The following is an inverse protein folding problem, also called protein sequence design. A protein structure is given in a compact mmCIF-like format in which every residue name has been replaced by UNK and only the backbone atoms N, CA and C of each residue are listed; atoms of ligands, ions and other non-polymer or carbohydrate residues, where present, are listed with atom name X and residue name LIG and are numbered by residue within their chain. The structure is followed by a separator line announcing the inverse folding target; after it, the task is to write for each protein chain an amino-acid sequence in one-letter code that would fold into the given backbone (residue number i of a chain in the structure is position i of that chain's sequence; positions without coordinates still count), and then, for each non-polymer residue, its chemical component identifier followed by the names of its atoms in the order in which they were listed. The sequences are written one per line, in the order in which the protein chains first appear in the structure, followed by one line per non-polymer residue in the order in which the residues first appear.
data_IF_021633542613
#
_entry.id   IF_021633542613
#
_cell.length_a   1.000
_cell.length_b   1.000
_cell.length_c   1.000
_cell.angle_alpha   90.00
_cell.angle_beta   90.00
_cell.angle_gamma   90.00
#
_symmetry.space_group_name_H-M   'P 1'
#
loop_
_entity.id
_entity.type
_entity.pdbx_description
1 polymer ?
#
# COMPACT_ATOMS: atom_id res chain seq x y z
N UNK A 1 25.59 5.67 -3.33
CA UNK A 1 24.85 4.85 -4.23
C UNK A 1 23.69 3.80 -3.73
N UNK A 2 22.97 4.43 -3.19
CA UNK A 2 21.83 2.98 -3.31
C UNK A 2 21.39 2.16 -4.17
N UNK A 3 21.17 0.95 -4.00
CA UNK A 3 20.89 -0.33 -4.78
C UNK A 3 19.99 -0.20 -5.81
N UNK A 4 20.33 0.46 -7.17
CA UNK A 4 19.03 -0.25 -7.62
C UNK A 4 18.13 -0.66 -7.49
N UNK A 5 16.67 -0.35 -7.81
CA UNK A 5 16.16 -1.39 -6.57
C UNK A 5 15.41 -2.56 -7.22
N UNK A 6 15.68 -3.38 -5.97
CA UNK A 6 15.18 -4.98 -6.32
C UNK A 6 13.87 -5.17 -5.78
N UNK A 7 12.80 -4.20 -6.75
CA UNK A 7 11.48 -5.20 -7.22
C UNK A 7 11.52 -5.98 -7.91
N UNK A 8 10.25 -6.83 -7.85
CA UNK A 8 10.15 -7.84 -9.04
C UNK A 8 8.60 -7.54 -9.32
N UNK A 9 8.21 -7.38 -10.00
CA UNK A 9 6.98 -7.09 -10.91
C UNK A 9 6.65 -7.85 -12.46
N UNK A 10 5.67 -8.42 -11.75
CA UNK A 10 5.06 -9.23 -13.27
C UNK A 10 3.32 -8.75 -13.73
N UNK A 11 3.13 -8.79 -14.78
CA UNK A 11 1.84 -8.89 -15.24
C UNK A 11 0.60 -10.37 -15.09
N UNK A 12 -0.17 -10.52 -14.99
CA UNK A 12 -1.23 -11.26 -14.76
C UNK A 12 -1.94 -10.07 -15.55
N UNK A 13 -2.83 -11.11 -16.70
CA UNK A 13 -3.25 -11.01 -17.99
C UNK A 13 -4.90 -12.18 -17.64
N UNK A 14 -4.18 -13.12 -17.04
CA UNK A 14 -5.71 -14.18 -16.81
C UNK A 14 -5.72 -14.66 -15.62
N UNK A 15 -7.04 -15.59 -15.37
CA UNK A 15 -7.08 -16.27 -14.07
C UNK A 15 -6.59 -17.13 -14.29
N UNK A 16 -6.17 -18.04 -15.13
CA UNK A 16 -5.70 -18.95 -15.82
C UNK A 16 -4.46 -19.32 -15.90
N UNK A 17 -3.76 -20.12 -14.70
CA UNK A 17 -2.46 -20.44 -13.98
C UNK A 17 -1.70 -21.17 -14.91
N UNK A 18 -1.94 -21.81 -15.45
CA UNK A 18 -1.20 -21.95 -16.82
C UNK A 18 -0.81 -21.14 -18.27
N UNK A 19 -1.06 -20.08 -17.95
CA UNK A 19 -0.61 -19.31 -18.44
C UNK A 19 0.31 -18.31 -18.48
N UNK A 20 1.20 -18.32 -16.59
CA UNK A 20 1.96 -17.83 -16.52
C UNK A 20 1.48 -16.23 -15.97
N UNK A 21 3.00 -15.42 -15.22
CA UNK A 21 2.97 -14.30 -15.93
C UNK A 21 3.98 -13.73 -16.09
N UNK A 22 3.91 -12.31 -16.96
CA UNK A 22 4.71 -12.30 -17.96
C UNK A 22 5.83 -11.06 -16.63
N UNK A 23 7.32 -11.02 -17.04
CA UNK A 23 8.19 -10.53 -16.25
C UNK A 23 7.91 -9.01 -16.76
N UNK A 24 8.10 -8.07 -16.00
CA UNK A 24 8.22 -6.96 -16.40
C UNK A 24 9.94 -6.46 -15.54
N UNK A 25 10.72 -6.69 -16.24
CA UNK A 25 12.38 -6.48 -16.06
C UNK A 25 12.32 -5.53 -15.84
N UNK A 26 13.86 -4.90 -14.98
CA UNK A 26 14.28 -3.55 -14.75
C UNK A 26 14.37 -2.66 -16.48
N UNK A 27 13.84 -0.91 -16.03
CA UNK A 27 14.18 -0.26 -16.98
C UNK A 27 13.06 -0.11 -18.14
N UNK A 28 11.79 -1.29 -18.20
CA UNK A 28 9.95 -1.01 -18.76
C UNK A 28 9.88 -0.02 -18.11
N UNK A 29 8.87 0.68 -18.63
CA UNK A 29 7.97 1.78 -18.36
C UNK A 29 6.87 1.29 -16.68
N UNK A 30 6.11 -0.03 -16.93
CA UNK A 30 5.63 -0.48 -16.23
C UNK A 30 6.77 -0.47 -15.05
N UNK A 31 7.70 -1.32 -14.97
CA UNK A 31 8.54 -1.47 -13.60
C UNK A 31 9.17 0.02 -13.10
N UNK A 32 9.34 1.25 -14.03
CA UNK A 32 10.20 2.26 -13.40
C UNK A 32 8.76 3.13 -12.76
N UNK A 33 7.64 2.81 -13.12
CA UNK A 33 6.30 3.77 -12.70
C UNK A 33 5.86 3.12 -11.18
N UNK A 34 6.03 1.52 -11.37
CA UNK A 34 5.52 0.83 -10.38
C UNK A 34 6.71 0.96 -8.90
N UNK A 35 7.87 0.97 -9.23
CA UNK A 35 9.04 1.29 -8.69
C UNK A 35 9.26 2.54 -7.80
N UNK A 36 9.12 3.65 -8.76
CA UNK A 36 9.23 5.13 -7.52
C UNK A 36 7.89 5.24 -7.32
N UNK A 37 7.18 4.66 -7.38
CA UNK A 37 5.57 4.71 -6.51
C UNK A 37 5.84 3.92 -5.32
N UNK A 38 6.38 3.03 -5.32
CA UNK A 38 7.16 1.72 -4.18
C UNK A 38 7.96 2.84 -3.48
N UNK A 39 8.93 3.17 -4.11
CA UNK A 39 9.61 4.29 -3.45
C UNK A 39 9.06 5.57 -2.55
N UNK A 40 8.20 6.02 -3.09
CA UNK A 40 7.78 7.31 -1.91
C UNK A 40 6.61 6.28 -1.22
N UNK A 41 6.22 5.69 -1.16
CA UNK A 41 5.59 4.91 -0.54
C UNK A 41 6.43 4.27 0.85
N UNK A 42 7.87 3.71 0.53
CA UNK A 42 8.54 3.56 1.69
C UNK A 42 8.65 4.39 2.57
N UNK A 43 9.02 5.41 1.21
CA UNK A 43 9.71 7.10 1.97
C UNK A 43 8.45 7.97 3.52
N UNK A 44 7.27 7.79 3.09
CA UNK A 44 6.07 7.79 3.62
C UNK A 44 6.09 6.75 5.35
N UNK A 45 6.60 5.32 4.65
CA UNK A 45 6.86 4.33 5.98
C UNK A 45 7.55 4.84 6.62
N UNK A 46 8.89 4.78 6.08
CA UNK A 46 10.13 5.20 6.96
C UNK A 46 10.16 6.28 7.73
N UNK A 47 9.27 7.42 7.37
CA UNK A 47 9.70 8.99 8.17
C UNK A 47 9.38 8.34 9.49
N UNK A 48 9.97 9.59 10.33
CA UNK A 48 9.82 9.01 11.84
C UNK A 48 7.76 9.31 12.22
N UNK A 49 7.17 10.20 10.98
CA UNK A 49 5.64 10.14 11.15
C UNK A 49 4.95 8.66 10.74
N UNK A 50 5.33 7.95 9.58
CA UNK A 50 5.39 6.36 9.66
C UNK A 50 5.28 5.47 10.45
N UNK A 51 6.86 5.52 10.86
CA UNK A 51 6.75 4.63 11.65
C UNK A 51 6.39 4.90 13.05
N UNK A 52 5.84 6.23 13.64
CA UNK A 52 5.32 6.04 15.02
C UNK A 52 3.67 5.65 14.83
N UNK A 53 3.44 5.86 13.83
CA UNK A 53 1.77 5.11 13.34
C UNK A 53 1.73 3.59 12.79
N UNK A 54 2.45 3.35 12.70
CA UNK A 54 3.07 2.25 12.26
C UNK A 54 3.46 1.21 13.40
N UNK A 55 3.95 1.87 14.54
CA UNK A 55 4.32 1.40 15.88
C UNK A 55 2.69 1.21 17.03
N UNK A 56 2.11 2.24 16.30
CA UNK A 56 0.44 2.29 17.23
C UNK A 56 -0.16 1.30 16.70
N UNK A 57 -0.71 0.87 15.47
CA UNK A 57 -1.11 0.13 14.83
C UNK A 57 -0.66 -1.81 15.12
N UNK A 58 0.80 -1.24 15.25
CA UNK A 58 1.41 -3.05 15.74
C UNK A 58 0.81 -3.20 17.25
N UNK A 59 0.86 -1.84 18.15
CA UNK A 59 0.27 -2.33 19.30
C UNK A 59 -0.97 -2.76 19.66
N UNK A 60 -1.78 -2.31 18.38
CA UNK A 60 -3.66 -2.29 18.42
C UNK A 60 -3.35 -3.94 18.22
N UNK A 61 -3.04 -4.67 17.45
CA UNK A 61 -3.01 -5.61 16.61
C UNK A 61 -2.25 -6.63 17.52
N UNK A 62 -1.27 -6.52 18.39
CA UNK A 62 -0.66 -7.10 19.45
C UNK A 62 -1.93 -7.23 20.12
N UNK A 63 -2.64 -6.25 21.33
CA UNK A 63 -3.42 -6.02 22.24
C UNK A 63 -4.87 -7.66 21.82
N UNK A 64 -4.74 -7.23 20.54
CA UNK A 64 -6.05 -8.21 19.85
C UNK A 64 -5.75 -9.28 20.09
N UNK A 65 -4.53 -9.77 19.90
CA UNK A 65 -3.98 -11.31 20.20
C UNK A 65 -4.36 -12.00 20.85
N UNK A 66 -3.95 -11.26 22.63
CA UNK A 66 -4.53 -11.68 23.78
C UNK A 66 -3.14 -13.25 24.07
N UNK A 67 -3.37 -14.01 24.21
CA UNK A 67 -2.23 -15.06 24.43
C UNK A 67 -1.53 -14.83 23.91
N UNK A 68 -1.26 -14.62 22.56
CA UNK A 68 -0.23 -14.77 21.32
C UNK A 68 0.45 -13.64 20.95
N UNK A 69 0.51 -12.67 22.13
CA UNK A 69 0.92 -11.34 21.92
C UNK A 69 2.06 -11.63 22.33
N UNK A 70 2.71 -10.50 21.22
CA UNK A 70 4.52 -10.44 20.56
C UNK A 70 5.36 -9.49 21.87
N UNK A 71 4.53 -8.06 22.21
CA UNK A 71 4.77 -7.07 23.00
C UNK A 71 4.13 -7.04 24.38
N UNK A 72 3.14 -7.38 24.63
CA UNK A 72 2.24 -7.67 25.77
C UNK A 72 2.35 -5.76 26.40
N UNK A 73 1.72 -5.27 25.41
CA UNK A 73 1.82 -3.49 25.56
C UNK A 73 3.33 -2.63 25.52
N UNK A 74 4.66 -3.40 25.56
CA UNK A 74 5.87 -2.72 25.44
C UNK A 74 5.78 -1.81 24.00
N UNK A 75 5.94 -0.49 24.22
CA UNK A 75 6.13 0.10 22.71
C UNK A 75 7.41 -0.22 22.39
N UNK A 76 8.20 -0.28 23.16
CA UNK A 76 9.87 -0.27 22.59
C UNK A 76 10.13 -1.92 21.48
N UNK A 77 9.38 -2.90 22.67
CA UNK A 77 9.40 -3.86 21.63
C UNK A 77 8.61 -4.38 20.33
N UNK A 78 7.68 -3.27 20.27
CA UNK A 78 6.30 -3.13 19.20
C UNK A 78 7.46 -2.09 17.96
N UNK A 79 8.17 -1.03 18.68
CA UNK A 79 8.96 -0.20 17.78
C UNK A 79 9.84 -1.14 16.68
N UNK A 80 10.76 -2.18 17.77
CA UNK A 80 11.90 -2.53 16.85
C UNK A 80 11.22 -3.72 16.11
N UNK A 81 9.96 -4.19 16.57
CA UNK A 81 9.43 -5.11 15.48
C UNK A 81 9.06 -4.24 14.07
N UNK A 82 8.55 -3.09 14.31
CA UNK A 82 8.11 -2.48 13.22
C UNK A 82 9.20 -1.88 12.48
N UNK A 83 10.53 -1.82 13.16
CA UNK A 83 11.51 -1.34 12.35
C UNK A 83 12.23 -2.42 11.49
N UNK A 84 11.99 -3.50 12.37
CA UNK A 84 12.30 -5.04 11.37
C UNK A 84 11.90 -5.64 10.16
N UNK A 85 10.15 -5.08 10.59
CA UNK A 85 9.37 -5.38 9.16
C UNK A 85 9.58 -4.10 8.03
N UNK A 86 10.13 -3.20 8.48
CA UNK A 86 10.44 -1.70 7.25
C UNK A 86 11.46 -2.24 6.62
N UNK A 87 12.68 -2.56 7.56
CA UNK A 87 14.37 -3.06 6.75
C UNK A 87 13.80 -4.66 6.10
N UNK A 88 12.85 -5.24 6.29
CA UNK A 88 12.85 -6.24 5.37
C UNK A 88 11.98 -6.18 4.25
N UNK A 89 10.78 -5.26 4.46
CA UNK A 89 10.39 -4.56 3.30
C UNK A 89 11.21 -3.50 2.20
N UNK A 90 12.27 -3.01 2.83
CA UNK A 90 12.88 -2.31 1.94
C UNK A 90 14.45 -3.38 1.25
N UNK A 91 14.51 -4.31 1.59
CA UNK A 91 15.20 -5.10 1.09
C UNK A 91 15.00 -6.13 0.09
N UNK A 92 13.54 -7.20 0.45
CA UNK A 92 12.93 -7.97 -0.05
C UNK A 92 11.63 -6.80 -0.65
N UNK A 93 10.79 -6.40 -1.31
CA UNK A 93 9.88 -5.81 -1.13
C UNK A 93 8.81 -7.33 -1.77
N UNK A 94 7.66 -6.92 -1.34
CA UNK A 94 6.50 -8.13 -1.81
C UNK A 94 6.93 -8.21 -3.85
N UNK A 95 6.57 -9.18 -3.86
CA UNK A 95 6.34 -9.18 -5.58
C UNK A 95 4.90 -8.06 -5.88
N UNK A 96 5.14 -7.74 -6.79
CA UNK A 96 4.01 -7.05 -7.05
C UNK A 96 3.53 -7.34 -8.25
N UNK A 97 1.90 -7.55 -8.57
CA UNK A 97 1.43 -8.17 -9.49
C UNK A 97 0.28 -7.19 -10.19
N UNK A 98 1.22 -6.62 -11.33
CA UNK A 98 -0.12 -5.76 -11.98
C UNK A 98 -0.80 -6.74 -13.10
N UNK A 99 -2.75 -6.59 -12.18
CA UNK A 99 -3.66 -7.36 -12.58
C UNK A 99 -4.38 -7.09 -13.27
N UNK A 100 -4.66 -7.24 -14.82
CA UNK A 100 -5.48 -6.97 -15.52
C UNK A 100 -7.34 -8.23 -15.17
N UNK A 101 -6.92 -8.67 -14.31
CA UNK A 101 -8.19 -9.76 -13.87
C UNK A 101 -8.93 -9.10 -12.77
N UNK A 102 -8.09 -7.90 -12.53
CA UNK A 102 -8.88 -6.59 -11.49
C UNK A 102 -10.13 -6.05 -12.55
N UNK A 103 -11.18 -6.11 -12.63
CA UNK A 103 -11.62 -5.67 -13.54
C UNK A 103 -12.53 -4.71 -12.75
N UNK A 104 -12.80 -4.14 -11.69
CA UNK A 104 -13.51 -3.10 -10.64
C UNK A 104 -12.22 -1.94 -10.75
N UNK A 105 -12.35 -0.96 -11.42
CA UNK A 105 -11.83 0.38 -11.81
C UNK A 105 -11.44 0.51 -10.25
N UNK A 106 -12.50 0.66 -9.26
CA UNK A 106 -12.46 1.54 -8.20
C UNK A 106 -11.62 0.42 -7.00
N UNK A 107 -11.13 -0.52 -7.23
CA UNK A 107 -10.05 -1.52 -6.52
C UNK A 107 -8.72 -1.30 -6.58
N UNK A 108 -8.68 -0.26 -6.42
CA UNK A 108 -6.55 0.11 -6.66
C UNK A 108 -5.13 -0.95 -7.00
N UNK A 109 -5.99 -1.83 -5.74
CA UNK A 109 -4.98 -2.84 -5.38
C UNK A 109 -5.59 -3.81 -4.27
N UNK A 110 -5.10 -4.60 -3.97
CA UNK A 110 -4.70 -5.45 -2.69
C UNK A 110 -3.90 -6.51 -2.36
N UNK A 111 -3.64 -6.73 -1.19
CA UNK A 111 -2.61 -7.34 -0.27
C UNK A 111 -3.49 -9.17 -0.03
N UNK A 112 -3.22 -10.15 -1.21
CA UNK A 112 -4.02 -11.50 -1.11
C UNK A 112 -3.46 -11.90 0.28
N UNK A 113 -4.26 -11.98 1.30
CA UNK A 113 -3.62 -12.73 2.67
C UNK A 113 -3.21 -14.40 2.45
N UNK A 114 -1.73 -14.46 2.64
CA UNK A 114 -1.20 -15.80 3.12
C UNK A 114 -1.03 -16.05 4.05
N UNK A 115 -0.72 -17.28 4.66
CA UNK A 115 -0.57 -17.58 5.82
C UNK A 115 1.12 -17.86 5.50
N UNK A 116 1.76 -17.90 6.59
CA UNK A 116 3.21 -18.10 7.05
C UNK A 116 4.15 -18.42 8.38
N UNK A 117 4.77 -18.89 8.33
CA UNK A 117 5.14 -19.95 9.03
C UNK A 117 6.40 -19.17 10.06
N UNK A 118 6.81 -19.61 11.19
CA UNK A 118 8.21 -18.93 11.80
C UNK A 118 8.02 -18.17 12.56
N UNK A 119 9.20 -17.55 13.50
CA UNK A 119 9.17 -16.31 14.07
C UNK A 119 9.14 -14.93 13.33
N UNK A 120 9.00 -13.80 14.09
CA UNK A 120 8.79 -12.61 13.32
C UNK A 120 10.25 -12.07 12.34
N UNK A 121 11.02 -12.85 12.93
CA UNK A 121 12.28 -12.49 12.34
C UNK A 121 12.71 -13.34 10.88
N UNK A 122 11.93 -14.00 10.91
CA UNK A 122 11.51 -15.40 9.86
C UNK A 122 10.77 -14.88 8.45
N UNK A 123 10.12 -14.46 9.03
CA UNK A 123 9.00 -13.33 7.90
C UNK A 123 9.93 -12.96 6.80
N UNK A 124 9.30 -13.35 5.49
CA UNK A 124 10.27 -13.43 3.95
C UNK A 124 9.04 -12.37 3.39
N UNK A 125 9.07 -11.35 3.14
CA UNK A 125 7.88 -10.10 2.39
C UNK A 125 8.08 -10.73 0.82
N UNK A 126 8.74 -11.60 0.63
CA UNK A 126 9.39 -11.17 -1.27
C UNK A 126 8.46 -12.83 -1.35
N UNK A 127 7.74 -13.74 -0.41
CA UNK A 127 7.36 -14.97 -0.59
C UNK A 127 5.28 -14.17 -0.80
N UNK A 128 4.59 -12.91 -0.45
CA UNK A 128 3.72 -12.60 -0.34
C UNK A 128 4.20 -11.66 -1.92
N UNK A 129 2.69 -11.78 -2.20
CA UNK A 129 2.17 -10.32 -3.23
C UNK A 129 1.62 -9.65 -3.09
N UNK A 130 1.41 -8.29 -3.67
CA UNK A 130 0.79 -6.89 -3.54
C UNK A 130 0.22 -6.48 -4.54
N UNK A 131 -1.22 -7.13 -5.01
CA UNK A 131 -1.66 -7.03 -6.73
C UNK A 131 -2.34 -5.60 -6.95
N UNK A 132 -1.65 -4.95 -8.25
CA UNK A 132 -2.49 -3.67 -8.63
C UNK A 132 -3.51 -3.79 -9.77
N UNK A 133 -4.53 -2.32 -9.44
CA UNK A 133 -5.05 -2.83 -10.74
C UNK A 133 -4.30 -2.15 -12.00
N UNK A 134 -4.46 -3.51 -13.21
CA UNK A 134 -3.42 -3.00 -14.78
C UNK A 134 -4.13 -2.27 -15.47
N UNK A 135 -5.44 -2.22 -15.68
CA UNK A 135 -5.91 -0.75 -16.29
C UNK A 135 -5.45 0.46 -15.68
N UNK A 136 -5.23 0.50 -14.21
CA UNK A 136 -4.72 1.96 -13.84
C UNK A 136 -3.39 1.94 -13.64
N UNK A 137 -2.70 1.19 -13.80
CA UNK A 137 -1.19 1.11 -14.18
C UNK A 137 -0.91 1.36 -15.68
N UNK A 138 -1.45 0.82 -16.67
CA UNK A 138 -1.75 1.21 -18.05
C UNK A 138 -1.73 2.48 -18.24
N UNK A 139 -3.03 3.13 -17.55
CA UNK A 139 -3.26 4.48 -17.30
C UNK A 139 -2.13 5.58 -17.18
N UNK A 140 -1.86 4.96 -16.06
CA UNK A 140 -0.63 5.50 -15.67
C UNK A 140 0.63 5.51 -16.37
N UNK A 141 1.06 4.36 -17.32
CA UNK A 141 1.67 4.17 -18.65
C UNK A 141 1.71 5.49 -19.09
N UNK A 142 0.48 5.34 -20.18
CA UNK A 142 0.18 6.56 -20.97
C UNK A 142 0.07 7.88 -20.56
N UNK A 143 -0.14 8.32 -19.41
CA UNK A 143 -0.18 9.72 -18.73
C UNK A 143 1.23 10.23 -18.85
N UNK A 144 2.59 9.59 -18.60
CA UNK A 144 3.71 9.81 -18.63
C UNK A 144 4.30 10.76 -19.85
N UNK A 145 3.72 10.01 -20.76
CA UNK A 145 3.45 10.84 -22.36
C UNK A 145 3.45 11.79 -22.26
N UNK A 146 2.05 12.42 -21.72
CA UNK A 146 1.63 14.10 -21.92
C UNK A 146 2.54 14.92 -21.33
N UNK A 147 2.55 16.33 -22.01
CA UNK A 147 2.56 17.49 -22.19
C UNK A 147 3.29 18.09 -20.37
N UNK A 148 2.18 18.02 -19.63
CA UNK A 148 2.00 18.36 -18.20
C UNK A 148 2.53 17.53 -17.03
N UNK A 149 2.90 16.57 -17.14
CA UNK A 149 3.22 15.24 -16.39
C UNK A 149 2.37 15.48 -14.97
N UNK A 150 1.55 16.43 -14.43
CA UNK A 150 0.74 16.43 -13.43
C UNK A 150 -0.22 15.57 -13.32
N UNK A 151 -0.82 14.71 -14.43
CA UNK A 151 -1.50 13.81 -14.40
C UNK A 151 -0.58 12.39 -14.16
N UNK A 152 0.57 12.26 -14.69
CA UNK A 152 1.40 11.17 -14.36
C UNK A 152 1.85 11.03 -12.81
N UNK A 153 2.10 12.64 -11.84
CA UNK A 153 2.42 12.55 -10.59
C UNK A 153 1.28 12.50 -9.73
N UNK A 154 -0.38 13.06 -10.24
CA UNK A 154 -1.21 12.38 -9.70
C UNK A 154 -1.96 10.60 -9.27
N UNK A 155 -1.48 9.94 -10.36
CA UNK A 155 -1.05 8.70 -10.81
C UNK A 155 -0.11 7.97 -9.66
N UNK A 156 1.12 8.43 -9.54
CA UNK A 156 2.02 8.32 -8.93
C UNK A 156 1.74 8.36 -7.19
N UNK A 157 1.27 9.35 -7.13
CA UNK A 157 0.11 9.32 -5.81
C UNK A 157 -0.79 8.86 -5.17
N UNK A 158 -1.39 8.41 -5.77
CA UNK A 158 -2.36 7.29 -6.00
C UNK A 158 -2.03 5.75 -5.48
N UNK A 159 -0.99 5.27 -6.52
CA UNK A 159 -0.24 4.26 -6.29
C UNK A 159 0.78 4.27 -4.77
N UNK A 160 1.35 5.35 -4.71
CA UNK A 160 1.69 5.54 -3.81
C UNK A 160 1.52 5.32 -2.31
N UNK A 161 0.14 6.36 -1.73
CA UNK A 161 -1.35 6.15 -0.96
C UNK A 161 -1.68 4.52 -1.07
N UNK A 162 -2.02 3.89 -1.83
CA UNK A 162 -2.17 2.12 -1.93
C UNK A 162 -1.01 1.08 -1.58
N UNK A 163 0.02 1.39 -1.68
CA UNK A 163 1.07 1.05 -1.45
C UNK A 163 1.54 0.98 0.31
N UNK A 164 1.43 2.19 0.75
CA UNK A 164 1.26 2.62 1.95
C UNK A 164 -0.11 1.52 2.44
N UNK A 165 -0.96 2.14 2.22
CA UNK A 165 -2.09 1.34 2.71
C UNK A 165 -1.73 -0.40 2.81
N UNK A 166 -1.72 -0.93 1.38
CA UNK A 166 -1.62 -2.34 1.43
C UNK A 166 -0.54 -3.26 2.08
N UNK A 167 0.85 -2.24 1.89
CA UNK A 167 2.01 -2.48 2.29
C UNK A 167 2.56 -2.19 3.88
N UNK A 168 1.99 -0.95 4.60
CA UNK A 168 2.18 -0.14 5.70
C UNK A 168 0.97 -1.14 6.77
N UNK A 169 0.14 -1.13 6.50
CA UNK A 169 -1.10 -1.75 7.33
C UNK A 169 -1.60 -3.61 7.21
N UNK A 170 -1.88 -3.58 5.69
CA UNK A 170 -2.58 -5.24 5.86
C UNK A 170 -1.27 -6.03 5.94
N UNK A 171 -0.21 -6.08 4.81
CA UNK A 171 0.99 -6.66 5.52
C UNK A 171 1.57 -6.48 6.99
N UNK A 172 1.37 -5.51 7.37
CA UNK A 172 1.84 -5.69 8.90
C UNK A 172 1.18 -6.66 9.63
N UNK A 173 -0.18 -6.24 9.24
CA UNK A 173 -1.22 -7.64 10.29
C UNK A 173 -0.51 -9.29 9.80
N UNK A 174 0.29 -9.31 8.49
CA UNK A 174 0.27 -10.57 7.85
C UNK A 174 1.30 -10.95 8.84
N UNK A 175 2.12 -9.56 8.87
CA UNK A 175 3.67 -10.15 9.53
C UNK A 175 3.18 -10.68 11.17
N UNK A 176 2.77 -9.31 11.54
CA UNK A 176 2.42 -9.61 13.08
C UNK A 176 1.57 -10.74 13.32
N UNK A 177 0.43 -11.39 12.50
CA UNK A 177 -0.40 -12.40 12.98
C UNK A 177 -0.32 -13.85 11.88
N UNK A 178 0.84 -14.10 11.53
CA UNK A 178 1.36 -14.95 10.40
C UNK A 178 0.45 -15.50 9.30
N UNK A 179 -0.20 -14.47 8.97
CA UNK A 179 -0.83 -14.55 7.93
C UNK A 179 -2.54 -15.01 8.31
N UNK A 180 -2.54 -15.33 8.98
CA UNK A 180 -4.00 -16.44 9.63
C UNK A 180 -5.18 -16.02 9.96
N UNK A 181 -5.15 -14.79 10.15
CA UNK A 181 -6.50 -13.79 10.85
C UNK A 181 -6.69 -12.23 9.91
N UNK A 182 -8.59 -11.83 10.01
CA UNK A 182 -8.53 -11.00 9.02
C UNK A 182 -8.09 -9.75 10.11
N UNK A 183 -8.11 -8.80 9.84
CA UNK A 183 -7.92 -7.48 10.68
C UNK A 183 -8.83 -7.12 11.07
N UNK A 184 -8.32 -7.21 12.62
CA UNK A 184 -9.84 -7.11 13.83
C UNK A 184 -10.46 -6.24 13.44
N UNK A 185 -12.02 -6.68 13.77
CA UNK A 185 -12.93 -5.69 13.66
C UNK A 185 -12.85 -4.10 13.95
N UNK A 186 -12.24 -3.84 15.11
CA UNK A 186 -11.63 -2.91 16.17
C UNK A 186 -10.58 -1.92 14.97
N UNK A 187 -10.14 -2.44 14.51
CA UNK A 187 -8.99 -1.62 13.60
C UNK A 187 -9.70 -1.24 12.23
N UNK A 188 -11.14 -0.45 12.35
CA UNK A 188 -11.88 0.26 11.01
C UNK A 188 -11.77 1.64 11.39
N UNK A 189 -12.44 1.95 10.45
CA UNK A 189 -12.67 3.61 10.33
C UNK A 189 -14.34 3.84 10.19
N UNK A 190 -15.13 4.59 10.75
CA UNK A 190 -16.46 4.55 9.96
C UNK A 190 -16.95 4.29 8.86
N UNK A 191 -17.63 3.66 8.35
CA UNK A 191 -17.85 3.46 6.49
C UNK A 191 -16.90 2.45 6.18
N UNK A 192 -16.26 2.03 6.71
CA UNK A 192 -14.97 0.94 6.04
C UNK A 192 -14.97 -0.17 7.41
N UNK A 193 -15.30 -1.46 6.54
CA UNK A 193 -15.13 -3.19 7.01
C UNK A 193 -16.20 -3.56 7.35
N UNK A 194 -16.25 -4.72 8.39
CA UNK A 194 -17.71 -4.97 8.66
C UNK A 194 -17.74 -5.45 9.87
N UNK A 195 -18.63 -6.05 10.44
CA UNK A 195 -18.93 -6.53 11.88
C UNK A 195 -17.77 -7.57 12.56
N UNK A 196 -17.14 -8.30 11.31
CA UNK A 196 -16.52 -9.55 11.45
C UNK A 196 -14.92 -8.97 11.15
N UNK A 197 -14.85 -8.19 10.34
CA UNK A 197 -13.51 -7.72 9.82
C UNK A 197 -13.37 -6.18 9.72
N UNK A 198 -11.76 -5.65 10.31
CA UNK A 198 -12.02 -4.51 9.93
C UNK A 198 -10.85 -4.34 8.48
N UNK A 199 -10.73 -2.67 8.57
CA UNK A 199 -10.02 -2.16 7.52
C UNK A 199 -8.98 -1.45 7.90
N UNK A 200 -7.00 -1.94 8.25
CA UNK A 200 -6.21 -1.55 8.61
C UNK A 200 -5.54 -0.95 7.62
N UNK A 201 -5.87 -0.22 6.70
CA UNK A 201 -5.08 0.28 5.39
C UNK A 201 -6.33 1.90 5.76
N UNK A 202 -7.22 1.38 5.76
CA UNK A 202 -7.99 2.95 6.20
C UNK A 202 -7.57 3.17 7.15
N UNK A 203 -7.69 2.70 8.53
CA UNK A 203 -6.94 2.99 9.87
C UNK A 203 -5.68 3.26 9.96
N UNK A 204 -4.61 3.12 9.04
CA UNK A 204 -3.38 3.87 8.88
C UNK A 204 -3.29 4.81 8.23
N UNK A 205 -4.19 4.92 7.19
CA UNK A 205 -4.20 6.35 6.62
C UNK A 205 -5.23 7.24 7.69
N UNK A 206 -5.91 7.57 8.58
CA UNK A 206 -6.68 8.16 8.94
C UNK A 206 -5.96 8.87 10.04
N UNK A 207 -4.83 7.76 10.48
CA UNK A 207 -4.06 8.58 11.65
C UNK A 207 -2.48 8.95 10.91
N UNK A 208 -2.33 8.45 9.67
CA UNK A 208 -0.90 8.66 9.22
C UNK A 208 -1.21 10.06 8.16
N UNK A 209 -2.55 10.10 7.74
CA UNK A 209 -2.85 11.41 6.82
C UNK A 209 -3.86 12.46 7.48
N UNK A 210 -4.27 11.74 8.31
CA UNK A 210 -5.41 12.54 9.30
C UNK A 210 -6.25 12.56 8.69
N UNK A 211 -6.83 11.44 8.10
CA UNK A 211 -8.20 11.04 7.36
C UNK A 211 -7.78 10.09 6.18
N UNK A 212 -9.07 9.69 5.80
CA UNK A 212 -9.44 8.40 4.35
C UNK A 212 -8.64 9.03 3.22
N UNK A 213 -8.32 8.90 2.39
CA UNK A 213 -7.57 9.38 0.99
C UNK A 213 -8.30 8.60 -0.14
N UNK A 214 -9.26 9.50 -0.77
CA UNK A 214 -10.65 8.98 -1.40
C UNK A 214 -10.33 10.15 -2.96
N UNK A 215 -10.68 9.01 -3.94
CA UNK A 215 -10.37 9.57 -5.41
C UNK A 215 -11.83 9.46 -6.18
N UNK A 216 -12.21 10.67 -6.08
CA UNK A 216 -13.70 11.13 -6.64
C UNK A 216 -13.82 11.28 -8.10
N UNK A 217 -14.30 10.53 -9.23
CA UNK A 217 -14.32 10.77 -10.76
C UNK A 217 -14.72 12.32 -11.12
N UNK A 218 -14.10 13.50 -11.72
CA UNK A 218 -14.18 13.80 -12.27
C UNK A 218 -15.26 14.02 -13.56
N UNK A 219 -16.51 14.70 -13.22
CA UNK A 219 -17.47 14.51 -14.35
C UNK A 219 -16.89 14.70 -15.59
N UNK A 220 -16.04 15.62 -15.67
CA UNK A 220 -15.13 16.45 -16.84
C UNK A 220 -14.68 15.46 -17.62
N UNK A 221 -14.01 14.51 -17.52
CA UNK A 221 -13.13 13.53 -17.45
C UNK A 221 -13.46 11.89 -18.13
N UNK A 222 -12.59 11.07 -19.04
CA UNK A 222 -13.07 9.76 -19.11
C UNK A 222 -12.76 9.01 -17.97
N UNK A 223 -12.81 7.71 -18.32
CA UNK A 223 -12.64 6.31 -17.29
C UNK A 223 -10.93 6.48 -16.96
N UNK A 224 -10.03 6.79 -18.18
CA UNK A 224 -9.00 6.98 -17.64
C UNK A 224 -7.68 7.69 -16.92
N UNK A 225 -8.44 8.58 -15.93
CA UNK A 225 -8.32 9.63 -15.02
C UNK A 225 -8.26 8.95 -13.65
N UNK A 226 -6.92 9.51 -13.02
CA UNK A 226 -6.93 9.54 -11.71
C UNK A 226 -8.03 9.16 -10.31
N UNK A 227 -9.16 10.19 -11.49
CA UNK A 227 -9.77 10.98 -9.76
C UNK A 227 -9.11 12.11 -9.11
N UNK A 228 -10.37 13.18 -8.78
CA UNK A 228 -9.51 13.69 -7.68
C UNK A 228 -9.55 13.57 -6.45
N UNK A 229 -8.44 13.28 -6.15
CA UNK A 229 -7.64 13.37 -4.45
C UNK A 229 -8.50 13.94 -3.63
N UNK A 230 -9.23 13.52 -2.87
CA UNK A 230 -9.62 14.07 -1.19
C UNK A 230 -9.30 13.69 -0.50
N UNK A 231 -9.10 13.71 1.16
CA UNK A 231 -8.59 13.75 2.07
C UNK A 231 -10.13 13.53 2.92
N UNK A 232 -10.71 13.01 3.51
CA UNK A 232 -11.87 13.06 4.68
C UNK A 232 -11.70 12.03 6.19
N UNK A 233 -11.63 13.73 7.58
CA UNK A 233 -11.46 13.11 8.31
C UNK A 233 -12.34 12.60 9.04
N UNK A 234 -12.21 11.95 10.66
CA UNK A 234 -13.18 11.61 11.17
C UNK A 234 -14.52 11.95 11.69
N UNK A 235 -14.55 13.57 11.48
CA UNK A 235 -16.13 14.11 11.07
C UNK A 235 -16.84 14.56 9.99
N UNK A 236 -15.98 13.64 9.03
CA UNK A 236 -16.57 13.55 7.42
C UNK A 236 -16.18 14.70 6.82
N UNK A 237 -15.36 15.65 7.38
CA UNK A 237 -14.90 16.72 6.67
C UNK A 237 -13.88 16.62 5.24
N UNK A 238 -14.32 16.91 4.10
CA UNK A 238 -13.64 16.23 2.73
C UNK A 238 -12.69 17.57 2.44
N UNK A 239 -11.19 17.67 1.89
CA UNK A 239 -10.57 18.45 1.27
C UNK A 239 -9.91 18.35 0.29
N UNK A 240 -10.24 18.80 -0.94
CA UNK A 240 -8.96 18.23 -1.94
C UNK A 240 -7.86 18.25 -1.79
N UNK A 241 -7.26 17.41 -2.37
CA UNK A 241 -5.31 17.41 -1.71
C UNK A 241 -4.78 18.36 -3.09
N UNK A 242 -4.40 19.14 -2.38
CA UNK A 242 -3.44 20.11 -3.52
C UNK A 242 -2.63 19.22 -4.41
N UNK A 243 -2.60 19.97 -5.79
CA UNK A 243 -1.42 19.41 -7.04
C UNK A 243 -0.30 19.55 -5.96
N UNK A 244 -0.15 20.87 -5.71
CA UNK A 244 1.21 21.63 -4.55
C UNK A 244 1.92 20.35 -3.71
N UNK A 245 1.00 19.93 -2.95
CA UNK A 245 1.18 19.02 -2.43
C UNK A 245 1.75 17.36 -2.93
N UNK A 246 1.12 17.06 -3.73
CA UNK A 246 0.97 16.03 -4.47
C UNK A 246 2.30 15.71 -5.17
N UNK A 247 2.79 17.00 -5.48
CA UNK A 247 4.12 17.25 -6.36
C UNK A 247 5.39 17.27 -4.92
N UNK A 248 5.17 17.81 -4.21
CA UNK A 248 5.93 17.67 -2.87
C UNK A 248 5.94 15.87 -2.67
N UNK A 249 5.54 15.27 -2.33
CA UNK A 249 5.49 13.92 -2.20
C UNK A 249 6.10 13.48 -3.13
N UNK A 250 5.63 13.09 -4.46
CA UNK A 250 6.07 12.77 -5.42
C UNK A 250 7.37 13.07 -6.28
N UNK A 251 8.54 14.14 -5.71
CA UNK A 251 9.42 14.78 -5.96
C UNK A 251 10.45 14.30 -5.56
N UNK A 252 10.36 13.10 -4.63
CA UNK A 252 11.54 12.35 -4.71
C UNK A 252 12.49 11.70 -5.79
N UNK A 253 13.42 12.41 -5.87
CA UNK A 253 15.04 11.88 -6.33
C UNK A 253 16.03 10.63 -5.79
#
# INVERSE_FOLDING_TARGET
MASIANFVVFTRRSSDPSLGWEDNPPNTPVYTYVASAINIALSILESPHGRHYLTQLALIIDHEMDENSHFQGNKDIAKHWVDVFLAKVRAQFPVVIVDFTMNNPNELGCHPRGGWMGHLKDFDPRSHMICINGQRTADMVASACGQDGQNFRNFQFLFATMFTHEVGAHLLVTFLRNGRVNTPPTITVQGYGSRTVGESGRFLEAYLFGGTTEYYRAASQDMHQTGIPYQIDHQNRAWRISSTTINEICRYE
#
